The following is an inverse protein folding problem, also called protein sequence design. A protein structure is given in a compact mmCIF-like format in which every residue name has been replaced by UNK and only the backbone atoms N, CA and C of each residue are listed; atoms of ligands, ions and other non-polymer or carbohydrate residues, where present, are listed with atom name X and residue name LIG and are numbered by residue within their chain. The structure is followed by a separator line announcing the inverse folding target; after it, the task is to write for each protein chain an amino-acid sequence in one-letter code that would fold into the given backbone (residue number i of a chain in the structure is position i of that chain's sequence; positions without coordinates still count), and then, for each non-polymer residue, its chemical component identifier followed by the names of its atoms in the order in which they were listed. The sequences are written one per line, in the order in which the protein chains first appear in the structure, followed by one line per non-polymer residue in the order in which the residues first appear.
data_IF_319539820690
#
_entry.id   IF_319539820690
#
_cell.length_a   1.000
_cell.length_b   1.000
_cell.length_c   1.000
_cell.angle_alpha   90.00
_cell.angle_beta   90.00
_cell.angle_gamma   90.00
#
_symmetry.space_group_name_H-M   'P 1'
#
loop_
_entity.id
_entity.type
_entity.pdbx_description
1 polymer ?
#
# COMPACT_ATOMS: atom_id res chain seq x y z
N UNK A 1 20.82 -21.07 -15.06
CA UNK A 1 20.74 -19.85 -15.98
C UNK A 1 21.11 -18.65 -15.56
N UNK A 2 22.18 -17.64 -16.17
CA UNK A 2 22.43 -16.44 -15.64
C UNK A 2 21.24 -15.70 -16.24
N UNK A 3 20.78 -15.02 -14.86
CA UNK A 3 20.14 -13.56 -14.98
C UNK A 3 20.25 -12.27 -15.09
N UNK A 4 20.17 -11.48 -16.20
CA UNK A 4 20.25 -9.94 -15.55
C UNK A 4 19.46 -9.11 -15.18
N UNK A 5 19.36 -8.53 -13.37
CA UNK A 5 19.13 -8.30 -12.13
C UNK A 5 19.24 -6.59 -12.42
N UNK A 6 18.14 -5.90 -12.65
CA UNK A 6 18.07 -4.48 -12.07
C UNK A 6 17.43 -4.21 -11.22
N UNK A 7 17.55 -3.02 -10.27
CA UNK A 7 16.97 -2.93 -9.20
C UNK A 7 17.54 -1.02 -9.24
N UNK A 8 15.65 -0.82 -8.56
CA UNK A 8 15.73 0.17 -8.15
C UNK A 8 14.52 0.97 -7.62
N UNK A 9 14.73 2.13 -6.82
CA UNK A 9 13.75 2.33 -5.96
C UNK A 9 13.16 3.54 -6.32
N UNK A 10 11.40 3.22 -6.36
CA UNK A 10 10.95 4.33 -7.13
C UNK A 10 9.47 4.68 -5.90
N UNK A 11 9.39 6.10 -6.05
CA UNK A 11 8.38 7.02 -4.84
C UNK A 11 7.29 6.91 -6.29
N UNK A 12 7.31 7.16 -7.02
CA UNK A 12 6.55 7.17 -8.24
C UNK A 12 4.89 6.03 -8.03
N UNK A 13 5.13 5.14 -8.25
CA UNK A 13 4.88 3.39 -7.82
C UNK A 13 4.10 3.65 -6.26
N UNK A 14 4.39 4.01 -5.66
CA UNK A 14 3.53 4.06 -4.36
C UNK A 14 2.52 4.80 -4.25
N UNK A 15 2.23 5.54 -5.07
CA UNK A 15 0.90 6.58 -5.53
C UNK A 15 -0.62 5.63 -5.54
N UNK A 16 0.25 4.52 -6.71
CA UNK A 16 -0.65 3.57 -7.35
C UNK A 16 -1.33 2.59 -6.39
N UNK A 17 -0.96 2.44 -4.84
CA UNK A 17 -0.77 1.36 -3.80
C UNK A 17 -1.93 1.98 -3.09
N UNK A 18 -2.02 3.52 -2.76
CA UNK A 18 -2.86 4.29 -1.94
C UNK A 18 -4.46 4.95 -2.45
N UNK A 19 -4.62 4.48 -4.06
CA UNK A 19 -5.46 5.24 -4.92
C UNK A 19 -5.58 6.44 -4.41
N UNK A 20 -6.59 7.07 -4.64
CA UNK A 20 -6.85 8.26 -5.09
C UNK A 20 -6.67 9.36 -4.14
N UNK A 21 -5.55 10.07 -3.90
CA UNK A 21 -5.26 10.46 -2.35
C UNK A 21 -4.33 12.29 -3.34
N UNK A 22 -5.16 13.22 -2.82
CA UNK A 22 -4.97 14.73 -3.45
C UNK A 22 -3.43 15.24 -2.72
N UNK A 23 -2.88 14.36 -1.54
CA UNK A 23 -2.25 15.24 -0.73
C UNK A 23 -1.01 14.15 -0.68
N UNK A 24 -0.37 13.16 -1.24
CA UNK A 24 0.56 12.62 -1.44
C UNK A 24 2.15 13.36 -1.30
N UNK A 25 2.78 13.22 -0.47
CA UNK A 25 4.29 14.29 -1.54
C UNK A 25 4.91 13.77 -2.34
N UNK A 26 4.87 14.66 -3.45
CA UNK A 26 5.55 14.84 -4.50
C UNK A 26 7.45 14.66 -4.67
N UNK A 27 7.78 13.49 -4.28
CA UNK A 27 9.21 13.61 -4.10
C UNK A 27 10.51 14.21 -5.71
N UNK A 28 10.35 15.52 -5.95
CA UNK A 28 11.35 15.78 -7.52
C UNK A 28 12.38 15.22 -7.16
N UNK A 29 13.00 14.55 -6.16
CA UNK A 29 14.51 14.04 -6.02
C UNK A 29 14.84 13.24 -5.95
N UNK A 30 16.01 11.99 -5.83
CA UNK A 30 16.10 10.64 -5.85
C UNK A 30 16.89 10.90 -3.98
N UNK A 31 15.58 10.10 -3.17
CA UNK A 31 15.70 9.99 -2.02
C UNK A 31 16.55 8.98 -1.46
N UNK A 32 16.33 7.58 -2.06
CA UNK A 32 17.20 6.38 -2.37
C UNK A 32 17.63 5.83 -3.11
N UNK A 33 18.49 4.92 -3.29
CA UNK A 33 19.11 4.10 -4.57
C UNK A 33 19.89 2.88 -3.86
N UNK A 34 19.56 1.98 -4.86
CA UNK A 34 20.23 0.53 -4.64
C UNK A 34 21.20 0.55 -5.28
N UNK A 35 21.49 -0.42 -4.52
CA UNK A 35 23.36 -0.78 -5.18
C UNK A 35 23.40 -2.36 -5.07
N UNK A 36 24.01 -3.18 -5.93
CA UNK A 36 24.27 -2.50 -7.47
C UNK A 36 23.00 -2.50 -7.78
N UNK A 37 22.97 -1.48 -9.03
CA UNK A 37 21.78 -1.06 -9.85
C UNK A 37 21.28 -2.21 -10.86
N UNK A 38 22.79 -3.06 -11.43
CA UNK A 38 22.05 -3.61 -12.65
C UNK A 38 23.61 -4.79 -12.25
N UNK A 39 23.20 -6.25 -12.02
CA UNK A 39 24.42 -7.59 -11.93
C UNK A 39 23.52 -8.58 -12.70
N UNK A 40 24.51 -9.29 -13.10
CA UNK A 40 24.35 -10.75 -12.82
C UNK A 40 24.50 -11.74 -11.99
N UNK A 41 23.12 -12.20 -12.15
CA UNK A 41 22.80 -13.30 -10.97
C UNK A 41 22.90 -14.84 -11.57
N UNK A 42 23.85 -15.54 -11.13
CA UNK A 42 24.29 -16.76 -11.23
C UNK A 42 23.71 -17.47 -10.34
N UNK A 43 23.25 -19.01 -11.12
CA UNK A 43 22.20 -19.45 -10.30
C UNK A 43 23.47 -20.68 -9.40
N UNK A 44 22.22 -20.18 -7.77
CA UNK A 44 22.56 -20.80 -6.73
C UNK A 44 23.64 -20.03 -6.25
N UNK A 45 23.50 -18.81 -7.47
CA UNK A 45 24.26 -17.80 -5.93
C UNK A 45 23.35 -16.21 -5.45
N UNK A 46 23.72 -15.55 -4.70
CA UNK A 46 22.85 -14.74 -3.80
C UNK A 46 24.07 -13.47 -4.15
N UNK A 47 23.24 -12.14 -3.95
CA UNK A 47 23.32 -10.95 -4.13
C UNK A 47 23.19 -10.18 -3.18
N UNK A 48 23.57 -9.56 -2.59
CA UNK A 48 23.00 -8.36 -1.35
C UNK A 48 22.73 -7.24 -1.32
N UNK A 49 21.70 -6.51 -2.00
CA UNK A 49 21.15 -5.07 -2.40
C UNK A 49 21.14 -4.53 -0.95
N UNK A 50 22.39 -3.43 -1.11
CA UNK A 50 22.07 -2.18 -0.45
C UNK A 50 21.14 -1.01 -0.45
N UNK A 51 20.64 -0.35 0.18
CA UNK A 51 19.31 1.02 -0.03
C UNK A 51 19.89 1.68 1.04
N UNK A 52 19.90 2.65 0.34
CA UNK A 52 20.84 3.84 0.82
C UNK A 52 20.09 5.28 0.61
N UNK A 53 19.84 6.19 1.49
CA UNK A 53 19.30 7.52 1.61
C UNK A 53 20.48 8.31 1.32
N UNK A 54 20.21 8.93 -0.15
CA UNK A 54 21.19 9.58 -0.86
C UNK A 54 21.03 11.11 -0.41
N UNK A 55 20.08 11.46 -0.49
CA UNK A 55 19.01 13.07 -0.47
C UNK A 55 17.87 13.38 -0.12
N UNK A 56 17.21 14.30 -0.37
CA UNK A 56 15.99 14.47 -0.32
C UNK A 56 15.06 14.97 1.13
N UNK A 57 14.46 15.89 1.01
CA UNK A 57 13.77 16.35 2.68
C UNK A 57 12.73 15.65 2.54
N UNK A 58 12.61 14.56 3.72
CA UNK A 58 11.27 13.42 3.74
C UNK A 58 10.32 14.15 5.31
N UNK A 59 9.22 14.18 5.25
CA UNK A 59 8.43 14.73 6.53
C UNK A 59 8.88 13.96 7.82
N UNK A 60 8.93 14.62 9.01
CA UNK A 60 9.78 14.01 10.27
C UNK A 60 8.45 13.93 11.24
N UNK A 61 7.38 13.96 10.50
CA UNK A 61 5.97 13.87 11.13
C UNK A 61 5.15 12.71 11.08
N UNK A 62 5.47 11.30 10.17
CA UNK A 62 4.92 10.83 9.43
C UNK A 62 5.91 9.76 8.88
N UNK A 63 5.63 8.33 7.92
CA UNK A 63 5.97 7.48 6.98
C UNK A 63 5.57 7.63 5.83
N UNK A 64 6.82 7.83 5.25
CA UNK A 64 7.12 7.81 3.62
C UNK A 64 7.10 6.26 2.79
N UNK A 65 6.79 6.20 1.75
CA UNK A 65 6.14 4.86 1.33
C UNK A 65 7.31 5.30 -0.11
N UNK A 66 8.26 4.11 -0.42
CA UNK A 66 8.57 3.78 -1.23
C UNK A 66 8.63 2.60 -2.16
N UNK A 67 8.80 2.55 -3.31
CA UNK A 67 8.96 0.86 -4.12
C UNK A 67 10.27 0.35 -4.72
N UNK A 68 10.52 -0.86 -4.03
CA UNK A 68 11.79 -1.62 -4.58
C UNK A 68 11.49 -2.12 -5.65
N UNK A 69 11.72 -2.07 -6.77
CA UNK A 69 11.33 -2.84 -8.08
C UNK A 69 12.97 -3.46 -8.52
N UNK A 70 12.50 -5.13 -8.37
CA UNK A 70 13.99 -5.82 -8.65
C UNK A 70 13.47 -6.91 -9.89
N UNK A 71 13.90 -6.53 -10.81
CA UNK A 71 13.84 -6.74 -12.16
C UNK A 71 14.72 -7.69 -12.62
N UNK A 72 14.38 -9.39 -13.17
CA UNK A 72 15.22 -9.86 -13.09
C UNK A 72 14.73 -10.97 -14.84
N UNK A 73 16.28 -10.51 -15.75
CA UNK A 73 15.90 -10.97 -17.43
C UNK A 73 16.76 -12.49 -17.50
N UNK A 74 16.41 -13.02 -18.14
CA UNK A 74 17.19 -14.53 -18.41
C UNK A 74 18.20 -13.85 -19.42
N UNK A 75 19.45 -13.69 -19.28
CA UNK A 75 20.67 -13.54 -20.59
C UNK A 75 20.28 -14.61 -21.76
N UNK A 76 20.41 -13.74 -22.64
CA UNK A 76 20.36 -14.54 -24.12
C UNK A 76 22.28 -15.64 -23.90
N UNK A 77 21.85 -16.22 -24.11
CA UNK A 77 23.53 -17.33 -24.38
C UNK A 77 23.69 -16.92 -25.51
N UNK A 78 24.86 -16.38 -26.03
CA UNK A 78 25.04 -16.19 -27.62
C UNK A 78 25.19 -17.45 -28.21
N UNK A 79 24.08 -17.43 -28.89
CA UNK A 79 23.41 -18.80 -29.40
C UNK A 79 23.84 -18.38 -31.25
N UNK A 80 25.22 -18.79 -31.25
CA UNK A 80 26.09 -18.55 -33.02
C UNK A 80 25.25 -19.48 -33.65
N UNK A 81 23.98 -20.40 -33.18
CA UNK A 81 23.63 -21.44 -33.79
C UNK A 81 22.26 -21.14 -33.88
N UNK A 82 21.90 -20.84 -35.56
CA UNK A 82 20.43 -20.93 -36.27
C UNK A 82 19.63 -20.86 -35.57
N UNK A 83 18.74 -20.11 -35.70
CA UNK A 83 17.08 -20.16 -36.10
C UNK A 83 16.61 -21.18 -35.34
N UNK A 84 15.93 -22.02 -34.45
CA UNK A 84 15.67 -22.99 -34.43
C UNK A 84 14.33 -22.75 -32.95
N UNK A 85 12.89 -22.46 -33.12
CA UNK A 85 12.18 -22.89 -32.00
C UNK A 85 11.82 -21.03 -31.12
N UNK A 86 10.54 -21.49 -31.18
CA UNK A 86 9.73 -20.42 -30.42
C UNK A 86 10.42 -20.54 -28.81
N UNK A 87 10.86 -20.04 -28.67
CA UNK A 87 11.52 -19.42 -26.79
C UNK A 87 10.92 -18.70 -26.61
N UNK A 88 9.91 -19.03 -25.66
CA UNK A 88 9.16 -18.20 -24.72
C UNK A 88 10.68 -17.63 -23.27
N UNK A 89 10.84 -15.97 -23.22
CA UNK A 89 11.48 -15.87 -22.41
C UNK A 89 10.49 -14.82 -21.05
N UNK A 90 10.68 -15.45 -19.71
CA UNK A 90 9.95 -14.54 -18.72
C UNK A 90 11.08 -13.78 -18.38
N UNK A 91 10.27 -12.66 -18.29
CA UNK A 91 11.10 -11.65 -17.04
C UNK A 91 10.23 -11.57 -15.78
N UNK A 92 10.98 -11.66 -14.66
CA UNK A 92 9.89 -11.08 -13.53
C UNK A 92 10.52 -10.27 -12.66
N UNK A 93 9.49 -9.17 -12.56
CA UNK A 93 9.69 -7.94 -11.93
C UNK A 93 8.89 -8.47 -10.57
N UNK A 94 9.93 -7.77 -9.17
CA UNK A 94 8.98 -8.21 -7.87
C UNK A 94 9.56 -6.30 -7.07
N UNK A 95 8.21 -6.32 -6.83
CA UNK A 95 7.74 -4.84 -5.98
C UNK A 95 7.75 -5.13 -4.66
N UNK A 96 8.64 -4.32 -3.95
CA UNK A 96 8.40 -4.86 -2.28
C UNK A 96 8.32 -2.74 -2.05
N UNK A 97 7.21 -3.17 -1.05
CA UNK A 97 7.16 -1.68 -0.07
C UNK A 97 8.89 -1.66 0.78
N UNK A 98 8.89 -0.01 0.96
CA UNK A 98 9.83 0.25 1.27
C UNK A 98 9.35 1.12 2.24
N UNK A 99 9.35 1.16 3.62
CA UNK A 99 8.72 2.26 4.33
C UNK A 99 9.63 2.85 5.31
N UNK A 100 9.78 4.40 5.06
CA UNK A 100 10.75 5.32 5.66
C UNK A 100 9.70 5.96 6.61
N UNK A 101 10.11 5.02 8.12
CA UNK A 101 9.79 5.56 9.71
C UNK A 101 10.92 6.59 10.20
N UNK A 102 10.09 7.98 10.51
CA UNK A 102 11.28 8.44 11.41
C UNK A 102 11.31 8.02 12.80
N UNK A 103 12.62 8.32 13.34
CA UNK A 103 12.62 7.92 14.79
C UNK A 103 11.49 8.01 15.86
N UNK A 104 11.35 9.59 15.40
CA UNK A 104 10.04 10.11 16.90
C UNK A 104 8.68 10.31 16.37
N UNK A 105 8.20 8.56 15.51
CA UNK A 105 6.79 8.69 15.38
C UNK A 105 6.45 7.94 16.96
N UNK A 106 6.02 8.52 17.82
CA UNK A 106 5.43 8.06 19.13
C UNK A 106 4.12 7.13 19.16
N UNK A 107 3.39 6.95 17.81
CA UNK A 107 2.01 6.13 17.86
C UNK A 107 3.01 4.31 17.96
N UNK A 108 2.01 3.66 18.42
CA UNK A 108 1.84 2.34 18.50
C UNK A 108 1.69 1.62 17.04
N UNK A 109 2.52 1.53 16.15
CA UNK A 109 1.91 0.88 14.88
C UNK A 109 0.87 -0.37 15.31
N UNK A 110 0.81 -1.46 16.15
CA UNK A 110 -0.86 -1.68 16.11
C UNK A 110 -1.93 -1.62 16.30
N UNK A 111 -1.93 -0.29 17.03
CA UNK A 111 -3.48 0.43 17.39
C UNK A 111 -3.69 1.60 16.20
N UNK A 112 -2.91 1.69 14.84
CA UNK A 112 -3.09 2.74 14.30
C UNK A 112 -4.20 2.32 12.97
N UNK A 113 -4.46 1.45 12.97
CA UNK A 113 -5.93 0.51 11.96
C UNK A 113 -7.13 0.67 12.57
N UNK A 114 -7.02 0.63 13.72
CA UNK A 114 -8.31 1.13 14.40
C UNK A 114 -9.04 2.21 14.61
N UNK A 115 -7.68 3.35 14.68
CA UNK A 115 -8.24 4.87 14.43
C UNK A 115 -8.76 5.49 13.27
N UNK A 116 -9.08 4.81 12.08
CA UNK A 116 -9.34 4.90 11.35
C UNK A 116 -10.75 5.32 11.29
N UNK A 117 -10.98 6.41 10.09
CA UNK A 117 -12.36 6.46 10.48
C UNK A 117 -13.31 6.71 8.94
N UNK A 118 -14.12 6.11 8.97
CA UNK A 118 -14.90 6.05 7.97
C UNK A 118 -16.45 6.59 8.09
N UNK A 119 -16.70 7.42 6.64
CA UNK A 119 -17.87 7.95 6.09
C UNK A 119 -18.49 7.24 5.30
N UNK A 120 -19.84 7.69 5.05
CA UNK A 120 -20.49 6.96 3.80
C UNK A 120 -21.37 7.84 2.88
N UNK A 121 -21.47 8.80 1.88
CA UNK A 121 -22.53 9.10 1.04
C UNK A 121 -22.66 8.14 0.03
N UNK A 122 -24.04 7.54 -0.09
CA UNK A 122 -24.45 6.81 -1.29
C UNK A 122 -23.41 5.35 -1.01
N UNK A 123 -22.93 4.70 -2.31
CA UNK A 123 -22.36 4.07 -2.46
C UNK A 123 -21.09 4.10 -2.03
N UNK A 124 -20.82 5.74 -2.37
CA UNK A 124 -19.22 6.02 -1.50
C UNK A 124 -18.39 6.34 -0.57
N UNK A 125 -17.28 5.23 -0.48
CA UNK A 125 -17.29 5.05 1.23
C UNK A 125 -15.63 6.33 1.17
N UNK A 126 -15.77 6.81 2.10
CA UNK A 126 -14.38 7.70 2.64
C UNK A 126 -14.12 6.88 3.82
N UNK A 127 -12.58 6.43 3.81
CA UNK A 127 -11.68 6.07 4.93
C UNK A 127 -10.61 6.92 4.64
N UNK A 128 -10.37 7.78 6.64
CA UNK A 128 -9.72 8.82 6.97
C UNK A 128 -8.70 7.96 7.80
N UNK A 129 -6.85 8.20 7.78
CA UNK A 129 -6.75 7.77 8.19
C UNK A 129 -5.53 8.74 9.62
N UNK A 130 -6.25 8.82 10.64
CA UNK A 130 -5.39 10.44 11.46
C UNK A 130 -4.41 10.31 11.97
N UNK A 131 -3.25 9.25 11.73
CA UNK A 131 -2.14 8.42 12.45
C UNK A 131 -0.96 8.76 11.58
N UNK A 132 0.17 8.52 11.51
CA UNK A 132 1.22 9.14 11.06
C UNK A 132 1.91 7.75 10.36
N UNK A 133 1.06 6.60 10.38
CA UNK A 133 1.67 5.65 9.82
C UNK A 133 0.81 5.12 8.53
N UNK A 134 1.10 4.24 7.98
CA UNK A 134 0.42 3.71 6.47
C UNK A 134 -0.05 2.56 7.18
N UNK A 135 -2.16 2.76 6.52
CA UNK A 135 -2.58 1.15 7.61
C UNK A 135 -2.80 0.48 5.86
N UNK A 136 -2.72 -0.74 5.97
CA UNK A 136 -2.97 -1.59 5.16
C UNK A 136 -4.37 -2.00 5.44
N UNK A 137 -5.47 -1.68 4.54
CA UNK A 137 -7.00 -2.64 4.54
C UNK A 137 -6.33 -4.23 3.73
N UNK A 138 -6.11 -5.24 5.11
CA UNK A 138 -5.70 -6.52 4.91
C UNK A 138 -7.52 -7.15 5.06
N UNK A 139 -7.71 -8.07 4.02
CA UNK A 139 -8.62 -8.93 4.42
C UNK A 139 -10.24 -8.05 4.36
N UNK A 140 -10.45 -6.99 3.97
CA UNK A 140 -11.40 -6.09 4.02
C UNK A 140 -12.55 -6.73 2.72
N UNK A 141 -13.68 -6.59 4.06
CA UNK A 141 -14.93 -7.35 3.16
C UNK A 141 -15.61 -5.80 3.50
N UNK A 142 -16.75 -6.26 2.54
CA UNK A 142 -17.78 -4.81 2.03
C UNK A 142 -19.12 -5.60 1.89
N UNK A 143 -19.41 -6.19 2.75
CA UNK A 143 -21.20 -6.94 3.02
C UNK A 143 -20.98 -8.22 2.78
N UNK A 144 -19.90 -8.60 3.39
CA UNK A 144 -19.35 -10.38 3.30
C UNK A 144 -18.42 -10.34 1.86
N UNK A 145 -18.21 -9.66 0.97
CA UNK A 145 -17.52 -10.01 -0.19
C UNK A 145 -16.00 -9.45 0.35
N UNK A 146 -14.86 -10.42 0.04
CA UNK A 146 -13.52 -10.01 0.00
C UNK A 146 -13.27 -9.20 -1.14
N UNK A 147 -12.55 -7.64 -1.23
CA UNK A 147 -12.27 -6.81 -1.88
C UNK A 147 -10.51 -6.48 -1.63
N UNK A 148 -10.19 -6.15 -2.68
CA UNK A 148 -8.77 -5.58 -2.58
C UNK A 148 -8.64 -4.09 -1.40
N UNK A 149 -8.64 -4.21 -0.38
CA UNK A 149 -8.47 -2.79 0.49
C UNK A 149 -7.01 -1.63 0.00
N UNK A 150 -6.03 -2.14 -0.69
CA UNK A 150 -5.02 -1.40 -0.61
C UNK A 150 -4.21 -0.80 0.81
N UNK A 151 -3.81 0.43 0.47
CA UNK A 151 -3.60 1.13 1.88
C UNK A 151 -4.09 2.54 1.79
N UNK A 152 -3.97 2.98 3.40
CA UNK A 152 -4.41 4.46 3.67
C UNK A 152 -3.64 5.16 4.13
N UNK A 153 -3.28 6.42 3.53
CA UNK A 153 -1.08 7.06 3.65
C UNK A 153 -1.64 7.73 5.10
N UNK A 154 -0.74 8.25 5.67
CA UNK A 154 -0.64 8.99 6.90
C UNK A 154 -1.49 10.17 6.50
N UNK A 155 -2.44 10.82 7.61
CA UNK A 155 -2.97 11.88 7.52
C UNK A 155 -4.05 11.86 5.86
N UNK A 156 -4.13 11.08 5.54
CA UNK A 156 -4.69 11.32 4.22
C UNK A 156 -6.49 10.42 4.48
N UNK A 157 -7.16 10.59 3.15
CA UNK A 157 -8.07 9.66 2.89
C UNK A 157 -8.08 9.01 1.83
N UNK A 158 -9.20 8.14 1.76
CA UNK A 158 -9.23 7.32 0.62
C UNK A 158 -10.87 7.64 0.05
N UNK A 159 -11.14 7.21 -1.06
CA UNK A 159 -12.28 7.00 -1.75
C UNK A 159 -12.54 5.72 -2.42
N UNK A 160 -13.57 5.29 -2.49
CA UNK A 160 -14.20 4.03 -3.42
C UNK A 160 -15.40 3.55 -3.21
N UNK A 161 -16.30 3.49 -4.06
CA UNK A 161 -17.39 2.96 -4.48
C UNK A 161 -17.63 1.67 -4.12
N UNK A 162 -17.17 1.61 -2.40
CA UNK A 162 -17.37 -0.04 -2.23
C UNK A 162 -18.76 -0.86 -1.75
N UNK A 163 -19.94 0.67 -1.26
CA UNK A 163 -21.37 0.21 -0.64
C UNK A 163 -22.03 -0.12 -1.99
N UNK A 164 -23.52 -0.41 -1.83
CA UNK A 164 -24.28 -0.16 -2.79
C UNK A 164 -25.22 1.20 -2.37
N UNK A 165 -26.14 1.51 -3.24
CA UNK A 165 -26.67 3.14 -3.06
C UNK A 165 -27.54 3.05 -2.24
N UNK A 166 -28.19 1.65 -1.44
CA UNK A 166 -29.30 1.69 -0.48
C UNK A 166 -28.27 0.73 0.85
N UNK A 167 -29.63 0.73 1.90
CA UNK A 167 -28.82 -0.08 2.93
C UNK A 167 -28.21 0.19 3.69
N UNK A 168 -27.99 -0.87 4.65
CA UNK A 168 -26.48 -0.73 5.51
C UNK A 168 -25.60 -1.49 4.92
N UNK A 169 -23.84 -0.84 5.16
CA UNK A 169 -23.07 -0.92 4.41
C UNK A 169 -22.12 -1.60 5.47
N UNK A 170 -21.72 -2.73 5.77
CA UNK A 170 -20.89 -3.55 6.97
C UNK A 170 -19.76 -3.70 5.58
N UNK A 171 -18.74 -3.01 6.87
CA UNK A 171 -17.14 -3.44 6.40
C UNK A 171 -16.20 -3.58 7.33
N UNK A 172 -15.49 -4.61 7.36
CA UNK A 172 -14.86 -5.36 8.05
C UNK A 172 -12.84 -5.62 7.35
N UNK A 173 -12.19 -5.23 8.39
CA UNK A 173 -10.79 -5.40 7.83
C UNK A 173 -10.03 -5.95 8.59
N UNK A 174 -8.78 -6.23 8.38
CA UNK A 174 -7.63 -6.28 8.97
C UNK A 174 -6.51 -5.55 9.28
N UNK A 175 -5.25 -5.83 9.42
CA UNK A 175 -4.37 -5.49 9.03
C UNK A 175 -2.95 -6.13 8.85
N UNK A 176 -1.94 -5.70 8.75
CA UNK A 176 -0.78 -6.59 9.05
C UNK A 176 0.57 -5.83 9.92
N UNK A 177 0.92 -6.41 10.57
CA UNK A 177 1.65 -5.97 11.70
C UNK A 177 3.40 -5.65 10.91
N UNK A 178 4.46 -4.68 11.95
CA UNK A 178 5.61 -4.66 11.01
C UNK A 178 6.36 -6.09 10.90
N UNK A 179 5.83 -7.08 10.96
CA UNK A 179 6.61 -8.81 11.26
C UNK A 179 5.83 -9.35 10.15
N UNK A 180 4.24 -8.91 9.61
CA UNK A 180 3.46 -9.23 8.55
C UNK A 180 2.86 -10.26 8.96
N UNK A 181 2.90 -10.37 10.40
CA UNK A 181 1.24 -10.83 11.34
C UNK A 181 0.13 -10.31 11.11
N UNK A 182 -1.19 -11.36 10.73
CA UNK A 182 -2.41 -10.76 10.69
C UNK A 182 -2.90 -10.43 12.04
N UNK A 183 -3.33 -8.66 12.18
CA UNK A 183 -3.98 -8.48 13.66
C UNK A 183 -5.73 -8.66 13.34
N UNK A 184 -6.57 -8.62 14.46
CA UNK A 184 -7.66 -8.59 14.58
C UNK A 184 -8.49 -8.10 13.83
N UNK A 185 -9.78 -8.81 13.46
CA UNK A 185 -10.31 -7.68 12.73
C UNK A 185 -11.29 -6.24 13.20
N UNK A 186 -11.81 -5.58 12.70
CA UNK A 186 -12.71 -4.63 13.10
C UNK A 186 -13.71 -4.37 12.29
N UNK A 187 -14.38 -3.99 12.66
CA UNK A 187 -15.83 -3.50 11.43
C UNK A 187 -16.57 -2.66 12.14
N UNK A 188 -16.98 -1.95 10.74
CA UNK A 188 -18.13 -0.76 10.95
C UNK A 188 -19.58 -1.19 10.27
N UNK A 189 -20.57 -0.59 10.76
CA UNK A 189 -21.74 -0.30 9.89
C UNK A 189 -22.25 1.07 9.34
N UNK A 190 -22.49 0.96 8.54
CA UNK A 190 -22.69 2.43 7.62
C UNK A 190 -24.37 2.70 7.23
N UNK A 191 -24.88 3.34 8.17
CA UNK A 191 -26.52 3.64 7.24
C UNK A 191 -26.01 5.10 6.04
N UNK A 192 -26.82 5.17 5.51
CA UNK A 192 -26.70 6.30 4.59
C UNK A 192 -27.25 7.87 5.57
N UNK A 193 -26.50 8.33 5.15
CA UNK A 193 -26.44 10.24 6.00
C UNK A 193 -27.88 10.27 5.31
N UNK A 194 -28.67 10.59 6.21
CA UNK A 194 -30.10 11.50 5.96
C UNK A 194 -29.40 13.06 5.43
N UNK A 195 -29.63 13.30 4.67
CA UNK A 195 -29.55 14.82 4.56
C UNK A 195 -30.72 15.46 5.28
N UNK A 196 -30.37 15.76 6.51
CA UNK A 196 -31.32 17.05 7.35
C UNK A 196 -31.70 17.85 6.09
N UNK A 197 -32.98 18.18 6.02
CA UNK A 197 -32.87 19.70 5.03
C UNK A 197 -33.11 20.40 5.23
N UNK A 198 -32.29 20.99 6.32
CA UNK A 198 -31.91 22.09 7.59
C UNK A 198 -30.47 22.22 6.70
N UNK A 199 -29.50 21.65 5.85
CA UNK A 199 -28.44 22.17 5.24
C UNK A 199 -27.10 22.08 5.95
N UNK A 200 -27.09 21.64 7.62
CA UNK A 200 -26.25 21.45 8.85
C UNK A 200 -25.41 19.71 8.10
N UNK A 201 -24.50 19.33 7.51
CA UNK A 201 -23.50 18.39 7.30
C UNK A 201 -23.59 17.43 8.89
N UNK A 202 -24.78 16.51 9.47
CA UNK A 202 -24.25 15.72 10.80
C UNK A 202 -23.53 14.64 10.13
N UNK A 203 -21.81 14.61 10.45
CA UNK A 203 -21.30 13.48 10.39
C UNK A 203 -21.68 12.08 11.80
N UNK A 204 -22.43 11.54 11.06
CA UNK A 204 -22.67 10.57 11.83
C UNK A 204 -21.47 9.49 12.07
N UNK A 205 -21.09 9.02 13.15
CA UNK A 205 -19.67 8.74 13.13
C UNK A 205 -20.32 7.32 14.59
N UNK A 206 -20.02 5.79 13.68
CA UNK A 206 -20.76 5.10 14.18
C UNK A 206 -19.48 4.31 15.04
N UNK A 207 -20.14 3.99 16.46
CA UNK A 207 -19.13 3.11 17.14
C UNK A 207 -18.30 1.81 16.48
N UNK A 208 -17.22 1.86 16.97
CA UNK A 208 -16.37 0.59 16.50
C UNK A 208 -16.48 -0.65 17.44
N UNK A 209 -16.97 -1.84 17.07
CA UNK A 209 -17.41 -2.86 18.01
C UNK A 209 -16.07 -3.58 17.62
N UNK A 210 -15.61 -4.09 18.81
CA UNK A 210 -14.51 -5.68 18.59
C UNK A 210 -15.16 -6.79 18.13
N UNK A 211 -15.54 -7.33 17.34
CA UNK A 211 -15.81 -8.98 17.47
C UNK A 211 -15.55 -9.40 18.69
N UNK A 212 -17.14 -10.00 19.18
CA UNK A 212 -16.76 -11.35 20.41
C UNK A 212 -16.39 -12.58 19.97
N UNK A 213 -15.08 -13.40 20.23
CA UNK A 213 -14.70 -14.56 20.09
C UNK A 213 -15.64 -15.52 19.98
#
# INVERSE_FOLDING_TARGET
RDMLVKVAVSPDDARQLTGTVESLPSYSETVFIATPPLFVLKPDKNTKIRINRVGGSLPADRESLFILNVAALPTLENSHSVKTDNQLQIAVRNRMKIFYRPSNLSEDPNMSYQKLRWARKNEIVTVYNPGPRYVTLYNLHVDGKVIDGGMVAPFSHRQQSWCKSQGVCEIAWQTLDIYNNVLPAWKVNMNLLQMDVSGSQAVSYTHLTLPTT
#
